data_IF_947243204540
#
_entry.id   IF_947243204540
#
_cell.length_a   1.000
_cell.length_b   1.000
_cell.length_c   1.000
_cell.angle_alpha   90.00
_cell.angle_beta   90.00
_cell.angle_gamma   90.00
#
_symmetry.space_group_name_H-M   'P 1'
#
loop_
_entity.id
_entity.type
_entity.pdbx_description
1 polymer ?
#
# COMPACT_ATOMS: atom_id res chain seq x y z
N UNK A 1 -17.93 -8.77 0.58
CA UNK A 1 -16.30 -9.48 -0.15
C UNK A 1 -16.60 -8.99 -1.76
N UNK A 2 -15.38 -8.83 -1.66
CA UNK A 2 -15.37 -8.32 -3.36
C UNK A 2 -15.23 -9.88 -4.16
N UNK A 3 -15.36 -10.00 -5.65
CA UNK A 3 -15.94 -11.51 -6.12
C UNK A 3 -14.40 -11.89 -6.71
N UNK A 4 -13.32 -11.97 -6.23
CA UNK A 4 -11.79 -12.62 -6.27
C UNK A 4 -12.57 -14.38 -6.39
N UNK A 5 -11.69 -14.79 -6.70
CA UNK A 5 -11.52 -16.22 -6.86
C UNK A 5 -11.30 -16.85 -5.80
N UNK A 6 -10.02 -16.03 -5.07
CA UNK A 6 -9.22 -16.27 -3.54
C UNK A 6 -10.52 -16.69 -2.64
N UNK A 7 -11.30 -15.98 -2.82
CA UNK A 7 -12.62 -16.32 -1.67
C UNK A 7 -13.35 -16.95 -1.87
N UNK A 8 -14.12 -17.76 -0.18
CA UNK A 8 -14.32 -18.95 -0.04
C UNK A 8 -15.95 -18.48 -0.87
N UNK A 9 -16.49 -19.87 -1.12
CA UNK A 9 -18.04 -19.53 -1.39
C UNK A 9 -18.73 -19.41 0.00
N UNK A 10 -19.82 -18.07 -0.12
CA UNK A 10 -20.42 -17.78 0.86
C UNK A 10 -21.21 -18.78 1.98
N UNK A 11 -21.35 -20.18 1.51
CA UNK A 11 -21.98 -21.72 1.76
C UNK A 11 -21.02 -21.87 2.81
N UNK A 12 -20.27 -21.99 2.28
CA UNK A 12 -18.77 -22.54 3.50
C UNK A 12 -18.15 -21.50 4.51
N UNK A 13 -18.66 -19.86 4.85
CA UNK A 13 -18.34 -19.38 5.27
C UNK A 13 -19.74 -19.03 6.00
N UNK A 14 -19.95 -19.88 6.88
CA UNK A 14 -20.79 -19.76 8.33
C UNK A 14 -20.55 -19.38 9.54
N UNK A 15 -20.55 -18.50 10.25
CA UNK A 15 -20.46 -18.08 11.52
C UNK A 15 -21.35 -18.18 12.38
N UNK A 16 -21.95 -18.49 13.45
CA UNK A 16 -23.47 -17.71 13.90
C UNK A 16 -23.79 -16.77 13.87
N UNK A 17 -23.38 -15.31 14.28
CA UNK A 17 -23.23 -14.36 13.94
C UNK A 17 -23.03 -13.60 13.06
N UNK A 18 -22.41 -14.19 11.82
CA UNK A 18 -21.79 -13.53 10.70
C UNK A 18 -22.72 -13.56 9.39
N UNK A 19 -23.39 -12.72 8.57
CA UNK A 19 -23.70 -13.07 7.33
C UNK A 19 -23.05 -12.74 5.85
N UNK A 20 -22.46 -13.51 5.15
CA UNK A 20 -21.46 -13.29 4.01
C UNK A 20 -22.38 -12.70 3.07
N UNK A 21 -22.00 -11.75 2.37
CA UNK A 21 -22.41 -11.15 1.12
C UNK A 21 -21.12 -10.57 0.26
N UNK A 22 -21.34 -11.36 -0.87
CA UNK A 22 -20.60 -10.86 -2.30
C UNK A 22 -20.97 -9.55 -2.27
N UNK A 23 -20.61 -7.80 -3.10
CA UNK A 23 -20.52 -7.31 -3.54
C UNK A 23 -21.16 -7.07 -5.01
N UNK A 24 -22.38 -6.70 -5.58
CA UNK A 24 -22.67 -6.68 -6.41
C UNK A 24 -21.67 -6.40 -7.99
N UNK A 25 -21.62 -6.96 -8.79
CA UNK A 25 -21.07 -6.64 -9.86
C UNK A 25 -21.01 -5.34 -10.05
N UNK A 26 -19.37 -4.69 -10.44
CA UNK A 26 -18.37 -3.42 -10.54
C UNK A 26 -19.34 -2.46 -9.60
N UNK A 27 -19.60 -2.90 -8.38
CA UNK A 27 -19.50 -1.80 -6.94
C UNK A 27 -18.35 -2.10 -6.43
N UNK A 28 -17.37 -2.60 -6.36
CA UNK A 28 -16.27 -2.98 -5.94
C UNK A 28 -14.81 -1.99 -5.73
N UNK A 29 -14.91 -0.87 -6.95
CA UNK A 29 -14.62 0.31 -6.21
C UNK A 29 -15.16 1.36 -5.47
N UNK A 30 -16.48 1.44 -5.58
CA UNK A 30 -17.22 2.38 -4.70
C UNK A 30 -17.31 1.72 -3.15
N UNK A 31 -17.37 0.39 -2.99
CA UNK A 31 -17.41 -0.51 -1.56
C UNK A 31 -16.50 -0.72 -1.11
N UNK A 32 -15.57 -0.55 -1.77
CA UNK A 32 -13.90 -1.11 -1.55
C UNK A 32 -12.90 -0.07 -1.06
N UNK A 33 -12.71 0.34 0.35
CA UNK A 33 -11.84 1.82 0.09
C UNK A 33 -10.39 1.38 -0.08
N UNK A 34 -9.75 0.28 -0.04
CA UNK A 34 -8.57 0.02 -1.01
C UNK A 34 -8.91 0.25 -2.56
N UNK A 35 -9.74 0.05 -3.16
CA UNK A 35 -10.21 0.72 -4.47
C UNK A 35 -10.39 2.16 -4.80
N UNK A 36 -10.41 2.85 -3.47
CA UNK A 36 -10.74 4.17 -3.33
C UNK A 36 -9.63 5.13 -3.23
N UNK A 37 -8.51 4.50 -3.34
CA UNK A 37 -7.64 5.88 -3.56
C UNK A 37 -6.42 5.33 -2.38
N UNK A 38 -7.17 4.35 -1.13
CA UNK A 38 -5.82 4.35 0.70
C UNK A 38 -5.06 3.75 -0.37
N UNK A 39 -5.07 2.79 -1.06
CA UNK A 39 -4.10 2.10 -1.96
C UNK A 39 -3.31 3.08 -2.62
N UNK A 40 -3.52 4.16 -3.45
CA UNK A 40 -2.69 5.03 -4.22
C UNK A 40 -2.23 5.72 -3.23
N UNK A 41 -2.63 6.46 -2.38
CA UNK A 41 -1.99 7.23 -1.59
C UNK A 41 -1.07 6.67 -0.35
N UNK A 42 -1.70 5.36 -0.25
CA UNK A 42 -0.48 5.07 0.22
C UNK A 42 1.03 4.29 -0.39
N UNK A 43 0.56 3.76 -1.47
CA UNK A 43 2.24 4.05 -2.88
C UNK A 43 2.58 4.81 -2.88
N UNK A 44 1.74 5.86 -2.89
CA UNK A 44 2.34 7.45 -3.53
C UNK A 44 2.97 7.97 -2.03
N UNK A 45 2.81 8.01 -1.25
CA UNK A 45 3.26 8.20 0.21
C UNK A 45 4.90 7.31 0.34
N UNK A 46 4.84 6.16 0.37
CA UNK A 46 5.42 5.22 -0.01
C UNK A 46 6.95 5.87 -0.62
N UNK A 47 6.40 5.60 -2.28
CA UNK A 47 7.22 6.09 -3.04
C UNK A 47 7.81 7.49 -3.11
N UNK A 48 7.40 8.82 -2.41
CA UNK A 48 8.00 9.69 -1.95
C UNK A 48 9.00 9.42 -0.80
N UNK A 49 9.19 8.84 0.24
CA UNK A 49 9.99 8.65 1.05
C UNK A 49 11.10 8.22 0.30
N UNK A 50 10.65 7.02 0.33
CA UNK A 50 11.96 6.38 -0.35
C UNK A 50 12.74 7.25 -1.31
N UNK A 51 12.44 7.70 -2.36
CA UNK A 51 12.90 8.51 -3.42
C UNK A 51 13.52 9.51 -2.54
N UNK A 52 13.03 10.11 -1.61
CA UNK A 52 13.68 11.31 -0.37
C UNK A 52 14.33 11.09 -0.02
N UNK A 53 14.75 9.58 0.54
CA UNK A 53 16.08 8.89 1.08
C UNK A 53 16.69 8.78 0.05
N UNK A 54 17.12 8.23 -0.98
CA UNK A 54 17.49 7.88 -1.92
C UNK A 54 18.64 9.27 -2.76
N UNK A 55 17.48 10.44 -2.61
CA UNK A 55 18.26 12.01 -2.98
C UNK A 55 18.61 12.55 -1.98
N UNK A 56 18.60 12.14 -0.20
CA UNK A 56 19.05 13.05 0.70
C UNK A 56 20.53 12.58 0.63
N UNK A 57 21.11 11.77 0.22
CA UNK A 57 22.70 11.27 0.28
C UNK A 57 23.53 11.37 -1.04
N UNK A 58 22.73 11.41 -1.90
CA UNK A 58 23.07 11.46 -3.29
C UNK A 58 23.96 12.83 -3.72
N UNK A 59 25.14 13.22 -3.11
CA UNK A 59 26.09 14.74 -3.15
C UNK A 59 26.87 13.82 -4.05
N UNK A 60 27.48 13.91 -5.24
CA UNK A 60 28.08 13.50 -6.54
C UNK A 60 28.65 13.95 -7.77
N UNK A 61 29.02 13.63 -8.49
CA UNK A 61 29.42 12.94 -9.65
C UNK A 61 28.49 12.15 -10.37
N UNK A 62 28.06 12.18 -11.44
CA UNK A 62 27.74 10.94 -12.31
C UNK A 62 27.87 9.18 -11.88
N UNK A 63 29.21 9.03 -11.69
CA UNK A 63 29.69 7.66 -11.20
C UNK A 63 29.54 7.42 -9.84
N UNK A 64 29.62 8.36 -8.85
CA UNK A 64 29.28 8.59 -7.41
C UNK A 64 28.09 8.28 -6.94
N UNK A 65 26.51 9.12 -7.37
CA UNK A 65 25.63 8.56 -7.43
C UNK A 65 25.02 7.33 -8.18
N UNK A 66 25.92 6.81 -9.16
CA UNK A 66 25.41 5.13 -9.47
C UNK A 66 25.83 4.30 -8.56
N UNK A 67 26.95 4.56 -8.02
CA UNK A 67 27.58 3.64 -6.93
C UNK A 67 26.73 3.96 -5.69
N UNK A 68 26.85 5.25 -4.72
CA UNK A 68 25.38 5.51 -4.29
C UNK A 68 24.35 4.66 -4.33
N UNK A 69 23.24 4.55 -5.60
CA UNK A 69 22.49 4.24 -5.84
C UNK A 69 22.28 3.00 -5.42
N UNK A 70 23.41 1.88 -6.31
CA UNK A 70 23.90 0.64 -5.40
C UNK A 70 23.53 0.17 -4.25
N UNK A 71 24.56 0.87 -3.29
CA UNK A 71 25.03 0.74 -2.05
C UNK A 71 23.46 1.20 -1.60
N UNK A 72 22.61 1.65 -1.92
CA UNK A 72 21.29 1.94 -1.00
C UNK A 72 20.30 1.04 -1.22
N UNK A 73 20.20 0.28 -2.23
CA UNK A 73 19.61 -0.86 -2.57
C UNK A 73 19.76 -2.27 -1.46
N UNK A 74 21.43 -2.13 -1.61
CA UNK A 74 22.28 -3.33 -1.21
C UNK A 74 22.21 -2.87 0.33
N UNK A 75 22.07 -1.80 0.99
CA UNK A 75 21.76 -1.78 2.43
C UNK A 75 20.25 -1.66 3.10
N UNK A 76 19.27 -1.76 2.30
CA UNK A 76 18.00 -1.56 1.87
C UNK A 76 17.65 -2.90 2.95
N UNK A 77 16.91 -2.99 4.41
CA UNK A 77 16.46 -4.10 4.63
C UNK A 77 14.75 -4.25 4.54
N UNK A 78 14.24 -5.50 4.99
CA UNK A 78 13.05 -5.86 5.20
C UNK A 78 12.27 -5.14 6.23
N UNK A 79 13.25 -4.59 7.46
CA UNK A 79 12.70 -4.06 8.41
C UNK A 79 12.58 -2.28 8.15
N UNK A 80 13.62 -2.31 7.37
CA UNK A 80 13.10 -0.37 6.59
C UNK A 80 11.93 -0.42 5.93
N UNK A 81 11.69 -1.42 4.92
CA UNK A 81 10.44 -1.85 4.30
C UNK A 81 9.19 -1.50 5.16
N UNK A 82 9.20 -2.13 6.20
CA UNK A 82 8.07 -2.08 7.72
C UNK A 82 7.63 -0.33 8.21
N UNK A 83 8.92 0.07 8.55
CA UNK A 83 8.98 1.01 8.99
C UNK A 83 8.48 2.37 7.73
N UNK A 84 8.90 2.15 6.64
CA UNK A 84 8.45 2.61 5.21
C UNK A 84 6.87 2.72 5.09
N UNK A 85 6.48 1.58 5.33
CA UNK A 85 5.27 1.13 4.96
C UNK A 85 4.30 1.67 5.96
N UNK A 86 4.69 1.92 7.40
CA UNK A 86 4.16 2.65 8.36
C UNK A 86 3.93 4.22 8.67
N UNK A 87 5.23 4.64 8.35
CA UNK A 87 5.42 6.09 8.03
C UNK A 87 4.65 6.58 6.62
N UNK A 88 4.11 5.84 5.84
CA UNK A 88 3.61 5.89 4.33
C UNK A 88 2.24 5.96 4.81
N UNK A 89 1.62 5.31 5.57
CA UNK A 89 0.52 4.96 6.28
C UNK A 89 0.09 6.32 7.09
N UNK A 90 0.96 7.21 7.83
CA UNK A 90 0.66 8.18 8.82
C UNK A 90 -0.68 9.47 7.75
N UNK A 91 0.42 9.71 6.63
CA UNK A 91 0.07 10.94 5.66
C UNK A 91 -1.81 10.58 5.31
N UNK A 92 -2.26 8.97 4.95
CA UNK A 92 -2.89 8.92 4.52
C UNK A 92 -4.42 9.42 4.72
N UNK A 93 -5.34 10.18 4.02
CA UNK A 93 -6.18 10.85 4.77
C UNK A 93 -7.33 10.29 5.48
N UNK A 94 -7.82 10.66 6.52
CA UNK A 94 -9.43 9.97 6.94
C UNK A 94 -10.33 9.84 6.06
N UNK A 95 -10.36 11.08 4.74
CA UNK A 95 -11.51 11.03 4.23
C UNK A 95 -11.38 9.57 3.10
N UNK A 96 -10.14 9.18 3.17
CA UNK A 96 -10.21 8.05 1.89
C UNK A 96 -10.35 6.94 3.04
N UNK A 97 -10.60 6.50 4.48
CA UNK A 97 -11.00 5.77 5.52
C UNK A 97 -12.29 5.62 5.62
N UNK A 98 -13.62 7.12 5.59
CA UNK A 98 -14.34 6.93 6.05
C UNK A 98 -15.36 7.89 4.82
N UNK A 99 -15.09 7.36 3.77
CA UNK A 99 -16.61 7.23 2.67
C UNK A 99 -17.49 7.05 2.82
N UNK A 100 -18.48 6.80 3.77
CA UNK A 100 -19.92 6.54 3.78
C UNK A 100 -20.78 7.71 3.97
#
# INVERSE_FOLDING_TARGET
MDNAPANPNVETLKAENITWIFMPPNTTAILQLMDQGVMESMKRCYRKQLLSKLLSEADGDEEEATCYIVQFWKALTLKDCVYMVNEAWEPVPDHTLKRF
#
